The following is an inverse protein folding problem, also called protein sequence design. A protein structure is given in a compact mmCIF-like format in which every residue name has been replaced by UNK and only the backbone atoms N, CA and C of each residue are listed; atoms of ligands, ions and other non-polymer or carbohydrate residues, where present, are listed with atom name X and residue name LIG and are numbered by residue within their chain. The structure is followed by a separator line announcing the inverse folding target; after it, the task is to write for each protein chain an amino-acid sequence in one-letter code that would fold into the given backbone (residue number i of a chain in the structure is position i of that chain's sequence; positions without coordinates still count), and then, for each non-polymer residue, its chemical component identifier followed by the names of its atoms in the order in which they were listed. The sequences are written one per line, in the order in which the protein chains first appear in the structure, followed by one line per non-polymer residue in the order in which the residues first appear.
data_IF_778157884470
#
_entry.id   IF_778157884470
#
_cell.length_a   1.000
_cell.length_b   1.000
_cell.length_c   1.000
_cell.angle_alpha   90.00
_cell.angle_beta   90.00
_cell.angle_gamma   90.00
#
_symmetry.space_group_name_H-M   'P 1'
#
loop_
_entity.id
_entity.type
_entity.pdbx_description
1 polymer ?
#
# COMPACT_ATOMS: atom_id res chain seq x y z
N UNK A 1 4.49 -5.20 23.30
CA UNK A 1 3.65 -6.56 22.61
C UNK A 1 2.73 -5.67 21.06
N UNK A 2 3.20 -6.12 20.20
CA UNK A 2 2.54 -5.35 19.06
C UNK A 2 0.59 -5.48 18.77
N UNK A 3 -0.11 -5.22 18.09
CA UNK A 3 -1.25 -5.17 18.02
C UNK A 3 -1.82 -4.90 16.85
N UNK A 4 -2.59 -6.08 16.18
CA UNK A 4 -3.09 -6.76 15.54
C UNK A 4 -4.31 -6.31 15.52
N UNK A 5 -4.73 -4.64 14.62
CA UNK A 5 -5.90 -4.43 14.35
C UNK A 5 -6.78 -4.89 13.13
N UNK A 6 -7.52 -5.48 13.21
CA UNK A 6 -8.43 -5.87 12.12
C UNK A 6 -9.69 -4.66 11.60
N UNK A 7 -10.02 -4.14 10.70
CA UNK A 7 -11.04 -3.39 10.43
C UNK A 7 -11.49 -3.33 9.26
N UNK A 8 -13.07 -3.73 9.73
CA UNK A 8 -14.20 -4.13 8.07
C UNK A 8 -14.47 -2.37 8.07
N UNK A 9 -15.00 -2.52 6.84
CA UNK A 9 -15.29 -1.52 5.37
C UNK A 9 -16.55 -2.35 5.21
N UNK A 10 -18.20 -1.68 5.87
CA UNK A 10 -19.65 -1.95 5.41
C UNK A 10 -19.64 -1.36 3.47
N UNK A 11 -20.82 -1.80 3.10
CA UNK A 11 -20.93 -1.57 2.02
C UNK A 11 -21.52 -0.04 1.76
N UNK A 12 -21.72 0.88 3.05
CA UNK A 12 -21.94 2.01 3.36
C UNK A 12 -20.49 2.81 3.07
N UNK A 13 -19.65 2.25 3.19
CA UNK A 13 -18.41 3.02 3.52
C UNK A 13 -17.56 3.27 5.11
N UNK A 14 -18.85 2.92 5.98
CA UNK A 14 -17.98 3.10 7.07
C UNK A 14 -16.98 1.58 7.85
N UNK A 15 -16.09 2.52 8.31
CA UNK A 15 -15.52 1.26 9.02
C UNK A 15 -15.40 1.08 10.75
N UNK A 16 -15.80 -0.26 10.64
CA UNK A 16 -16.13 -1.24 12.19
C UNK A 16 -14.33 -2.29 12.16
N UNK A 17 -14.46 -1.99 14.13
CA UNK A 17 -14.03 -3.03 14.33
C UNK A 17 -14.14 -4.92 14.49
N UNK A 18 -13.33 -5.34 13.47
CA UNK A 18 -13.50 -7.00 13.57
C UNK A 18 -12.82 -7.41 14.74
N UNK A 19 -11.39 -7.30 15.01
CA UNK A 19 -11.38 -7.48 16.35
C UNK A 19 -9.69 -6.74 16.70
N UNK A 20 -9.55 -7.61 17.97
CA UNK A 20 -7.79 -7.16 18.06
C UNK A 20 -7.28 -8.24 18.77
N UNK A 21 -5.62 -8.47 17.94
CA UNK A 21 -5.27 -9.31 18.67
C UNK A 21 -3.38 -9.23 19.26
N UNK A 22 -3.31 -9.48 20.18
CA UNK A 22 -1.97 -9.10 20.82
C UNK A 22 -0.89 -9.48 20.57
N UNK A 23 -0.13 -9.75 19.62
CA UNK A 23 1.50 -10.30 18.94
C UNK A 23 2.50 -10.68 19.95
N UNK A 24 3.08 -11.51 19.87
CA UNK A 24 4.25 -12.02 20.32
C UNK A 24 5.85 -11.02 19.53
N UNK A 25 5.43 -10.59 18.77
CA UNK A 25 6.27 -10.45 17.70
C UNK A 25 5.46 -10.15 16.45
N UNK A 26 6.50 -9.50 15.58
CA UNK A 26 6.10 -8.47 14.26
C UNK A 26 6.51 -9.91 13.19
N UNK A 27 6.91 -10.96 13.12
CA UNK A 27 7.30 -11.89 12.89
C UNK A 27 6.06 -12.66 11.83
N UNK A 28 6.50 -13.43 10.71
CA UNK A 28 5.45 -13.85 9.70
C UNK A 28 4.90 -14.82 10.82
N UNK A 29 5.62 -15.78 11.90
CA UNK A 29 4.54 -16.44 12.10
C UNK A 29 4.05 -16.19 13.52
N UNK A 30 3.96 -14.97 13.61
CA UNK A 30 3.39 -14.02 14.70
C UNK A 30 1.82 -13.44 13.74
N UNK A 31 2.44 -13.17 13.09
CA UNK A 31 0.50 -12.10 12.15
C UNK A 31 0.21 -13.72 11.24
N UNK A 32 0.55 -14.65 11.28
CA UNK A 32 -0.06 -15.82 10.67
C UNK A 32 -0.60 -16.50 11.97
N UNK A 33 -0.46 -16.86 13.12
CA UNK A 33 -0.72 -17.27 14.18
C UNK A 33 -1.79 -15.85 14.28
N UNK A 34 -2.06 -14.80 14.11
CA UNK A 34 -3.23 -14.15 14.44
C UNK A 34 -4.16 -14.30 13.58
N UNK A 35 -3.91 -14.16 12.25
CA UNK A 35 -4.60 -14.27 11.37
C UNK A 35 -5.43 -15.52 11.10
N UNK A 36 -4.73 -16.85 11.73
CA UNK A 36 -5.61 -17.68 12.04
C UNK A 36 -6.78 -17.96 12.96
N UNK A 37 -6.24 -16.79 14.21
CA UNK A 37 -7.07 -16.92 15.62
C UNK A 37 -8.68 -16.18 14.63
N UNK A 38 -8.48 -14.98 13.96
CA UNK A 38 -9.57 -14.51 13.14
C UNK A 38 -10.10 -15.54 11.69
N UNK A 39 -9.59 -16.21 11.42
CA UNK A 39 -10.00 -17.40 11.09
C UNK A 39 -10.87 -18.33 11.33
N UNK A 40 -10.32 -18.66 12.20
CA UNK A 40 -11.50 -20.06 13.51
C UNK A 40 -12.94 -18.80 13.76
N UNK A 41 -12.75 -17.73 14.09
CA UNK A 41 -14.01 -17.32 13.88
C UNK A 41 -14.94 -17.18 12.59
N UNK A 42 -14.80 -17.78 11.19
CA UNK A 42 -15.27 -17.70 10.27
C UNK A 42 -15.45 -16.41 9.24
N UNK A 43 -14.01 -15.76 9.61
CA UNK A 43 -13.88 -14.31 8.88
C UNK A 43 -12.76 -14.99 7.88
N UNK A 44 -13.38 -14.36 6.70
CA UNK A 44 -13.46 -15.01 5.18
C UNK A 44 -12.89 -13.27 4.34
N UNK A 45 -12.17 -13.12 4.16
CA UNK A 45 -12.05 -11.58 3.93
C UNK A 45 -11.73 -12.19 2.27
N UNK A 46 -13.22 -11.03 1.48
CA UNK A 46 -12.54 -10.81 0.05
C UNK A 46 -11.68 -9.77 -0.34
N UNK A 47 -10.96 -9.08 -0.01
CA UNK A 47 -10.17 -8.46 -0.26
C UNK A 47 -9.09 -8.04 1.19
N UNK A 48 -7.85 -8.01 1.53
CA UNK A 48 -7.16 -7.55 2.30
C UNK A 48 -6.33 -6.58 2.31
N UNK A 49 -6.22 -5.34 3.19
CA UNK A 49 -5.59 -4.05 2.77
C UNK A 49 -4.37 -4.02 4.33
N UNK A 50 -3.43 -3.36 3.32
CA UNK A 50 -1.86 -3.54 4.35
C UNK A 50 -1.59 -2.67 3.97
N UNK A 51 -0.67 -2.22 5.18
CA UNK A 51 1.00 -1.12 4.69
C UNK A 51 2.25 -1.30 4.10
N UNK A 52 1.68 -2.83 3.50
CA UNK A 52 3.36 -2.94 2.56
C UNK A 52 4.25 -4.03 3.14
N UNK A 53 3.97 -4.35 4.92
CA UNK A 53 5.11 -4.95 5.73
C UNK A 53 5.09 -6.68 4.92
N UNK A 54 6.29 -6.67 5.04
CA UNK A 54 6.45 -8.34 4.14
C UNK A 54 6.41 -9.35 5.16
N UNK A 55 6.64 -9.10 6.36
CA UNK A 55 6.44 -10.61 7.19
C UNK A 55 4.96 -10.50 7.03
N UNK A 56 3.78 -9.53 7.47
CA UNK A 56 2.46 -9.75 7.23
C UNK A 56 1.94 -10.31 6.07
N UNK A 57 2.11 -9.63 4.64
CA UNK A 57 2.14 -10.12 3.10
C UNK A 57 2.47 -11.65 3.11
N UNK A 58 3.32 -12.10 3.52
CA UNK A 58 3.44 -13.63 3.96
C UNK A 58 2.84 -14.25 4.68
N UNK A 59 2.28 -13.67 6.02
CA UNK A 59 1.23 -14.76 6.90
C UNK A 59 0.33 -14.42 5.91
N UNK A 60 -0.30 -13.71 5.27
CA UNK A 60 -1.52 -13.69 4.65
C UNK A 60 -1.50 -14.48 3.16
N UNK A 61 -0.63 -14.76 2.62
CA UNK A 61 -0.12 -15.16 1.33
C UNK A 61 -0.86 -16.83 1.80
N UNK A 62 0.15 -17.24 3.14
CA UNK A 62 -0.12 -18.69 3.94
C UNK A 62 -1.81 -18.75 4.88
N UNK A 63 -2.02 -17.96 4.95
CA UNK A 63 -3.44 -17.99 5.68
C UNK A 63 -4.72 -17.54 5.18
N UNK A 64 -4.24 -17.22 4.37
CA UNK A 64 -5.46 -16.73 3.02
C UNK A 64 -4.95 -16.43 1.29
N UNK A 65 -4.69 -17.43 1.29
CA UNK A 65 -3.93 -17.71 -0.50
C UNK A 65 -5.12 -17.62 -1.42
N UNK A 66 -6.22 -17.27 -0.97
CA UNK A 66 -7.18 -16.97 -2.38
C UNK A 66 -7.49 -15.61 -2.41
N UNK A 67 -7.42 -14.95 -1.14
CA UNK A 67 -7.55 -13.62 -1.23
C UNK A 67 -6.53 -12.37 -1.37
N UNK A 68 -7.20 -12.06 -2.57
CA UNK A 68 -5.97 -10.77 -2.95
C UNK A 68 -5.68 -9.73 -1.89
N UNK A 69 -4.23 -9.08 -1.90
CA UNK A 69 -4.18 -7.90 -1.01
C UNK A 69 -3.43 -6.67 -1.84
N UNK A 70 -4.22 -6.05 -1.32
CA UNK A 70 -4.04 -4.44 -1.64
C UNK A 70 -3.22 -3.61 -0.77
N UNK A 71 -2.38 -2.64 -0.95
CA UNK A 71 -1.76 -1.75 -0.38
C UNK A 71 -2.66 -0.52 -0.05
N UNK A 72 -2.28 -0.10 1.19
CA UNK A 72 -2.85 0.81 1.76
C UNK A 72 -2.74 2.05 1.06
N UNK A 73 -3.24 2.91 0.03
CA UNK A 73 -2.65 4.40 -0.30
C UNK A 73 -2.11 4.78 0.49
N UNK A 74 -3.07 5.21 2.05
CA UNK A 74 -2.57 6.33 3.02
C UNK A 74 -0.88 6.07 3.47
N UNK A 75 -0.87 4.65 3.81
CA UNK A 75 0.49 4.68 4.06
C UNK A 75 1.35 4.79 2.94
N UNK A 76 1.32 4.15 1.70
CA UNK A 76 1.69 4.57 0.62
C UNK A 76 2.52 5.96 0.27
N UNK A 77 1.23 7.09 0.86
CA UNK A 77 1.55 8.69 0.82
C UNK A 77 2.52 9.19 1.84
N UNK A 78 1.97 8.19 2.61
CA UNK A 78 3.27 8.87 4.27
C UNK A 78 4.64 8.41 3.42
N UNK A 79 4.57 7.43 3.04
CA UNK A 79 6.12 7.32 2.84
C UNK A 79 6.76 7.70 1.56
N UNK A 80 5.92 8.60 0.48
CA UNK A 80 6.42 9.40 -0.36
C UNK A 80 6.57 10.31 0.39
N UNK A 81 6.01 11.09 1.07
CA UNK A 81 6.17 12.42 1.96
C UNK A 81 7.35 12.39 2.59
N UNK A 82 7.78 10.98 3.23
CA UNK A 82 8.35 11.11 4.10
C UNK A 82 10.13 11.01 3.18
N UNK A 83 9.83 10.12 1.90
CA UNK A 83 10.89 10.08 1.24
C UNK A 83 11.38 11.48 -0.10
N UNK A 84 10.20 11.95 -0.24
CA UNK A 84 9.87 13.16 -1.05
C UNK A 84 10.41 14.33 -0.77
N UNK A 85 9.35 14.47 0.39
CA UNK A 85 9.12 15.79 0.37
C UNK A 85 10.09 16.99 0.82
N UNK A 86 11.48 16.62 0.74
CA UNK A 86 12.68 17.22 1.35
C UNK A 86 13.42 17.74 0.00
N UNK A 87 13.44 16.86 -0.63
CA UNK A 87 14.05 16.59 -2.32
C UNK A 87 13.27 18.03 -3.04
N UNK A 88 12.01 17.33 -3.22
CA UNK A 88 10.72 18.16 -4.03
C UNK A 88 10.34 19.75 -3.84
N UNK A 89 10.75 20.20 -2.39
CA UNK A 89 10.49 21.26 -1.43
C UNK A 89 9.43 21.72 -1.57
N UNK A 90 8.95 22.68 -0.51
CA UNK A 90 7.38 23.02 -0.41
C UNK A 90 6.32 23.60 -1.31
N UNK A 91 7.56 24.26 -2.60
CA UNK A 91 6.49 25.22 -3.76
C UNK A 91 6.16 24.48 -4.30
N UNK A 92 7.03 22.53 -4.78
CA UNK A 92 6.46 22.00 -5.98
C UNK A 92 5.45 20.83 -5.11
N UNK A 93 5.33 20.52 -3.59
CA UNK A 93 4.78 19.93 -3.24
C UNK A 93 3.91 19.13 -3.39
N UNK A 94 2.56 19.98 -3.83
CA UNK A 94 1.20 19.95 -3.86
C UNK A 94 1.18 19.60 -5.24
N UNK A 95 1.99 20.08 -6.23
CA UNK A 95 1.54 19.53 -7.66
C UNK A 95 2.40 18.53 -8.32
N UNK A 96 3.56 17.97 -7.20
CA UNK A 96 3.97 16.78 -7.21
C UNK A 96 3.33 15.44 -6.71
N UNK A 97 2.69 15.84 -5.38
CA UNK A 97 1.49 15.06 -5.21
C UNK A 97 0.26 14.82 -5.63
N UNK A 98 -0.59 15.58 -6.31
CA UNK A 98 -1.76 15.93 -7.46
C UNK A 98 -0.74 15.02 -8.69
N UNK A 99 0.04 15.27 -9.45
CA UNK A 99 1.03 14.21 -10.21
C UNK A 99 0.89 12.71 -10.30
N UNK A 100 1.41 12.51 -8.64
CA UNK A 100 1.68 11.31 -8.41
C UNK A 100 0.09 10.75 -8.27
N UNK A 101 -1.08 11.40 -7.55
CA UNK A 101 -2.22 10.79 -7.71
C UNK A 101 -2.49 10.30 -8.54
N UNK A 102 -2.25 10.52 -9.56
CA UNK A 102 -3.29 11.03 -10.94
C UNK A 102 -2.34 9.37 -11.26
N UNK A 103 -1.00 8.84 -11.16
CA UNK A 103 -0.63 8.02 -11.44
C UNK A 103 -1.12 6.52 -11.09
N UNK A 104 -1.28 6.40 -9.21
CA UNK A 104 -1.70 5.95 -8.43
C UNK A 104 -3.30 5.46 -8.72
N UNK A 105 -3.42 6.15 -8.71
CA UNK A 105 -5.65 5.83 -9.39
C UNK A 105 -6.02 5.85 -10.94
N UNK A 106 -5.04 5.65 -11.74
CA UNK A 106 -5.46 4.47 -12.98
C UNK A 106 -6.04 4.04 -13.20
N UNK A 107 -6.55 3.47 -13.68
CA UNK A 107 -8.30 2.96 -13.69
C UNK A 107 -7.57 1.43 -14.77
N UNK A 108 -6.60 1.96 -15.79
CA UNK A 108 -5.94 0.75 -16.79
C UNK A 108 -4.42 0.71 -16.49
N UNK A 109 -3.58 -0.26 -17.12
CA UNK A 109 -2.50 -0.06 -17.42
C UNK A 109 -2.13 0.55 -18.57
N UNK A 110 -3.06 0.79 -19.78
CA UNK A 110 -2.70 1.90 -20.34
C UNK A 110 -2.62 3.59 -20.02
N UNK A 111 -3.78 3.83 -18.82
CA UNK A 111 -3.90 4.70 -18.04
C UNK A 111 -2.78 5.24 -17.19
N UNK A 112 -2.04 4.47 -16.44
CA UNK A 112 -1.30 4.05 -15.82
C UNK A 112 0.21 4.48 -16.13
N UNK A 113 0.57 3.96 -17.20
CA UNK A 113 1.95 3.82 -18.02
C UNK A 113 1.89 5.22 -18.77
N UNK A 114 0.85 5.78 -19.28
CA UNK A 114 0.71 7.36 -19.94
C UNK A 114 1.08 8.50 -18.65
N UNK A 115 0.17 8.14 -17.33
CA UNK A 115 0.31 8.97 -16.23
C UNK A 115 1.98 8.82 -15.76
N UNK A 116 2.35 7.80 -15.56
CA UNK A 116 3.92 7.24 -15.32
C UNK A 116 4.88 7.92 -16.26
N UNK A 117 4.65 7.99 -17.53
CA UNK A 117 5.36 8.44 -18.40
C UNK A 117 5.25 10.05 -18.45
N UNK A 118 4.44 10.53 -18.08
CA UNK A 118 4.31 12.36 -17.84
C UNK A 118 4.77 12.83 -16.42
N UNK A 119 4.62 11.69 -15.67
CA UNK A 119 5.49 12.23 -14.16
C UNK A 119 6.43 12.05 -14.19
N UNK A 120 7.35 11.17 -14.95
CA UNK A 120 8.72 10.91 -15.19
C UNK A 120 9.22 12.23 -16.11
N UNK A 121 8.50 12.75 -16.99
CA UNK A 121 9.05 14.02 -18.03
C UNK A 121 9.26 14.86 -17.12
N UNK A 122 8.19 15.17 -16.48
CA UNK A 122 8.06 16.77 -15.29
C UNK A 122 9.79 16.20 -13.98
N UNK A 123 9.39 15.42 -13.65
CA UNK A 123 9.91 15.26 -12.32
C UNK A 123 11.14 14.54 -12.28
N UNK A 124 11.71 13.81 -13.25
CA UNK A 124 12.96 13.13 -13.62
C UNK A 124 14.02 13.79 -14.15
N UNK A 125 14.80 14.80 -13.36
CA UNK A 125 15.46 16.35 -12.98
C UNK A 125 16.25 16.09 -12.17
N UNK A 126 17.46 16.50 -12.15
CA UNK A 126 18.65 16.29 -11.22
C UNK A 126 18.27 16.59 -9.57
N UNK A 127 17.14 17.55 -9.53
CA UNK A 127 16.76 17.72 -8.28
C UNK A 127 15.83 16.70 -7.69
N UNK A 128 14.94 16.32 -8.55
CA UNK A 128 14.10 14.94 -8.12
C UNK A 128 14.23 13.90 -8.52
N UNK A 129 15.21 13.13 -9.12
CA UNK A 129 15.50 12.01 -10.10
C UNK A 129 15.56 11.17 -8.65
N UNK A 130 15.93 11.32 -7.88
CA UNK A 130 15.98 10.49 -6.36
C UNK A 130 14.84 9.54 -6.22
N UNK A 131 13.32 11.05 -6.07
CA UNK A 131 12.46 10.44 -5.56
C UNK A 131 11.61 9.76 -6.79
N UNK A 132 11.72 10.14 -8.21
CA UNK A 132 11.54 9.00 -9.35
C UNK A 132 11.88 7.72 -9.08
N UNK A 133 13.22 7.58 -8.95
CA UNK A 133 13.88 6.46 -8.60
C UNK A 133 13.57 5.55 -7.24
N UNK A 134 13.25 6.54 -6.03
CA UNK A 134 12.52 5.89 -4.85
C UNK A 134 10.93 5.10 -5.41
N UNK A 135 10.33 5.83 -5.98
CA UNK A 135 8.94 5.49 -6.30
C UNK A 135 8.89 4.30 -7.02
N UNK A 136 9.67 4.36 -8.04
CA UNK A 136 10.03 3.00 -8.97
C UNK A 136 10.21 1.79 -8.76
N UNK A 137 11.44 1.84 -7.39
CA UNK A 137 11.84 1.07 -6.64
C UNK A 137 10.93 0.09 -5.91
N UNK A 138 10.55 1.39 -5.19
CA UNK A 138 9.84 0.55 -3.89
C UNK A 138 8.18 0.49 -4.24
N UNK A 139 7.40 0.96 -4.96
CA UNK A 139 5.99 0.70 -5.55
C UNK A 139 5.83 0.42 -6.73
N UNK A 140 6.64 0.77 -7.98
CA UNK A 140 5.88 0.74 -8.94
C UNK A 140 6.98 -0.76 -9.50
N UNK A 141 7.97 -1.32 -8.73
CA UNK A 141 8.01 -3.00 -8.77
C UNK A 141 7.24 -3.91 -9.48
N UNK A 142 7.66 -5.16 -10.07
CA UNK A 142 6.23 -5.85 -10.38
C UNK A 142 6.35 -6.57 -9.46
N UNK A 143 4.46 -6.76 -9.26
CA UNK A 143 3.88 -7.54 -7.82
C UNK A 143 3.19 -6.80 -7.06
N UNK A 144 3.74 -5.12 -6.97
CA UNK A 144 3.82 -4.13 -6.16
C UNK A 144 2.20 -3.41 -6.93
N UNK A 145 3.09 -2.66 -8.33
CA UNK A 145 1.94 -2.37 -9.36
C UNK A 145 0.52 -2.35 -9.26
N UNK A 146 0.03 -3.86 -9.42
CA UNK A 146 -0.81 -3.69 -9.61
C UNK A 146 -1.97 -4.15 -8.20
N UNK A 147 -1.01 -4.20 -6.75
CA UNK A 147 -1.76 -4.16 -5.96
C UNK A 147 -2.10 -1.94 -5.40
N UNK A 148 -1.37 -1.70 -6.12
CA UNK A 148 -1.70 -0.02 -5.97
C UNK A 148 -2.76 0.44 -6.63
N UNK A 149 -2.47 0.02 -8.29
CA UNK A 149 -3.76 0.64 -8.92
C UNK A 149 -4.69 -0.51 -8.65
N UNK A 150 -6.33 0.22 -8.35
CA UNK A 150 -7.22 -0.63 -8.57
C UNK A 150 -7.66 -0.61 -9.89
N UNK A 151 -7.66 -2.43 -9.51
CA UNK A 151 -8.70 -3.04 -11.14
C UNK A 151 -9.80 -2.75 -10.80
#
# INVERSE_FOLDING_TARGET
MPLLHMIGITSSGLTFSIGFCFLPGETQQDFAWGFRCFQEYSISPKVIIIDGDQAQKNAIEEVFPNTPTLLCIWHVNQCVLSNCKALVGQEDWESFQAAWRTVIQARTALEFDDNWGKFQAKYANPKTQQCVTYLQKEWLKLGQKERLVKA
#
